data_IF_289115296379
#
_entry.id   IF_289115296379
#
_cell.length_a   1.000
_cell.length_b   1.000
_cell.length_c   1.000
_cell.angle_alpha   90.00
_cell.angle_beta   90.00
_cell.angle_gamma   90.00
#
_symmetry.space_group_name_H-M   'P 1'
#
loop_
_entity.id
_entity.type
_entity.pdbx_description
1 polymer ?
#
# COMPACT_ATOMS: atom_id res chain seq x y z
N UNK A 1 19.73 9.25 8.69
CA UNK A 1 20.10 10.69 7.58
C UNK A 1 18.82 11.13 7.17
N UNK A 2 18.51 12.28 6.87
CA UNK A 2 17.06 12.35 6.56
C UNK A 2 17.62 12.88 4.63
N UNK A 3 18.57 13.15 4.69
CA UNK A 3 19.21 13.91 3.58
C UNK A 3 19.52 12.37 2.20
N UNK A 4 19.27 11.12 2.72
CA UNK A 4 19.85 10.37 2.27
C UNK A 4 18.24 9.26 2.01
N UNK A 5 17.18 9.56 2.48
CA UNK A 5 15.77 8.90 2.70
C UNK A 5 15.37 8.72 1.46
N UNK A 6 15.24 9.26 0.73
CA UNK A 6 14.72 9.07 -0.64
C UNK A 6 15.95 8.01 -1.48
N UNK A 7 17.52 8.28 -1.53
CA UNK A 7 17.96 7.05 -2.49
C UNK A 7 17.85 6.04 -1.76
N UNK A 8 18.12 5.94 -0.14
CA UNK A 8 17.99 4.12 0.58
C UNK A 8 16.71 3.70 0.18
N UNK A 9 15.79 4.57 0.66
CA UNK A 9 13.90 4.05 0.13
C UNK A 9 14.26 2.95 -1.33
N UNK A 10 14.83 4.22 -2.20
CA UNK A 10 14.71 3.66 -4.18
C UNK A 10 15.63 2.40 -3.97
N UNK A 11 16.11 2.29 -3.13
CA UNK A 11 17.87 1.46 -3.88
C UNK A 11 16.69 -0.34 -2.50
N UNK A 12 16.09 -0.11 -1.31
CA UNK A 12 15.38 -1.02 -1.07
C UNK A 12 14.20 -1.42 -1.67
N UNK A 13 13.78 -0.49 -2.66
CA UNK A 13 12.78 -1.06 -3.52
C UNK A 13 13.12 -1.61 -4.71
N UNK A 14 13.96 -2.58 -4.82
CA UNK A 14 14.32 -3.33 -5.88
C UNK A 14 13.62 -4.64 -6.66
N UNK A 15 13.59 -5.16 -7.72
CA UNK A 15 12.62 -5.69 -8.26
C UNK A 15 12.36 -6.94 -7.43
N UNK A 16 13.13 -7.81 -6.67
CA UNK A 16 12.89 -8.70 -6.00
C UNK A 16 12.37 -8.39 -4.90
N UNK A 17 12.72 -7.31 -4.59
CA UNK A 17 12.08 -7.02 -2.72
C UNK A 17 10.19 -7.37 -2.67
N UNK A 18 10.07 -8.29 -1.96
CA UNK A 18 8.32 -8.71 -2.04
C UNK A 18 7.44 -7.53 -1.18
N UNK A 19 6.07 -7.50 -2.15
CA UNK A 19 5.48 -6.70 -1.52
C UNK A 19 4.81 -6.21 -0.19
N UNK A 20 5.41 -7.09 0.40
CA UNK A 20 5.08 -6.77 1.97
C UNK A 20 6.23 -5.80 2.35
N UNK A 21 7.50 -6.25 1.89
CA UNK A 21 8.42 -5.39 2.50
C UNK A 21 8.11 -4.33 1.75
N UNK A 22 8.19 -3.74 0.70
CA UNK A 22 7.63 -2.62 0.51
C UNK A 22 7.03 -1.56 0.58
N UNK A 23 5.62 -2.54 1.23
CA UNK A 23 4.60 -1.84 2.29
C UNK A 23 5.23 -0.66 3.21
N UNK A 24 6.51 -2.20 3.70
CA UNK A 24 6.73 -1.35 5.39
C UNK A 24 7.83 -0.41 5.02
N UNK A 25 8.43 -0.81 4.30
CA UNK A 25 9.61 0.38 3.44
C UNK A 25 9.05 1.79 3.90
N UNK A 26 7.75 1.83 2.54
CA UNK A 26 7.14 2.76 1.97
C UNK A 26 6.31 3.39 3.60
N UNK A 27 5.93 2.97 4.57
CA UNK A 27 5.17 3.44 5.74
C UNK A 27 6.11 3.99 6.74
N UNK A 28 7.54 3.12 6.98
CA UNK A 28 8.74 3.98 7.32
C UNK A 28 9.37 5.30 6.88
N UNK A 29 9.52 5.02 5.39
CA UNK A 29 9.80 6.35 4.92
C UNK A 29 9.07 7.14 4.83
N UNK A 30 7.50 7.25 4.82
CA UNK A 30 6.81 8.08 5.11
C UNK A 30 6.51 8.90 6.69
N UNK A 31 6.53 8.22 7.50
CA UNK A 31 6.87 8.39 8.80
C UNK A 31 8.21 9.15 9.03
N UNK A 32 9.21 8.82 8.65
CA UNK A 32 10.60 9.72 8.28
C UNK A 32 10.40 10.82 7.68
N UNK A 33 9.65 11.19 6.24
CA UNK A 33 9.88 12.50 5.74
C UNK A 33 8.33 13.31 5.57
N UNK A 34 7.59 12.64 7.02
CA UNK A 34 6.33 13.73 7.38
C UNK A 34 7.14 15.22 7.98
N UNK A 35 8.29 14.77 8.71
CA UNK A 35 9.15 15.45 9.66
C UNK A 35 9.98 16.62 8.88
N UNK A 36 9.75 16.77 7.64
CA UNK A 36 10.26 17.58 6.36
C UNK A 36 10.04 17.66 5.18
N UNK A 37 8.93 18.23 4.91
CA UNK A 37 8.17 18.27 3.87
C UNK A 37 9.16 18.69 2.08
N UNK A 38 10.01 18.89 2.38
CA UNK A 38 11.33 18.69 1.55
C UNK A 38 11.69 17.56 1.32
N UNK A 39 12.08 16.54 2.15
CA UNK A 39 12.37 15.47 1.84
C UNK A 39 10.74 14.31 1.50
N UNK A 40 9.65 14.80 1.83
CA UNK A 40 9.13 14.29 1.27
C UNK A 40 8.10 14.78 -0.05
N UNK A 41 8.43 15.61 -0.73
CA UNK A 41 7.98 16.12 -1.62
C UNK A 41 9.54 15.48 -2.87
N UNK A 42 10.39 15.01 -2.17
CA UNK A 42 11.54 14.86 -3.02
C UNK A 42 11.11 13.36 -3.40
N UNK A 43 11.30 12.59 -2.56
CA UNK A 43 10.60 11.13 -2.44
C UNK A 43 9.54 10.55 -3.36
N UNK A 44 8.07 11.63 -3.02
CA UNK A 44 7.36 11.45 -3.39
C UNK A 44 7.66 11.72 -5.75
N UNK A 45 8.29 12.62 -5.86
CA UNK A 45 8.68 13.04 -6.83
C UNK A 45 9.90 12.39 -7.75
N UNK A 46 10.74 11.21 -7.26
CA UNK A 46 10.97 10.20 -7.71
C UNK A 46 10.60 9.05 -7.91
N UNK A 47 9.48 8.93 -6.88
CA UNK A 47 8.55 7.31 -7.05
C UNK A 47 7.72 7.82 -8.62
N UNK A 48 7.23 9.49 -8.32
CA UNK A 48 6.54 9.83 -9.72
C UNK A 48 7.19 9.52 -11.15
N UNK A 49 8.63 10.15 -11.13
CA UNK A 49 9.76 10.07 -11.70
C UNK A 49 9.72 8.74 -12.35
N UNK A 50 9.68 7.61 -11.67
CA UNK A 50 9.93 6.28 -12.44
C UNK A 50 8.25 5.77 -13.12
N UNK A 51 7.54 6.37 -12.50
CA UNK A 51 6.26 6.11 -13.05
C UNK A 51 6.35 6.29 -14.60
N UNK A 52 6.27 7.33 -14.69
CA UNK A 52 6.35 8.09 -15.78
C UNK A 52 7.32 7.36 -16.57
N UNK A 53 8.93 7.48 -16.34
CA UNK A 53 9.50 6.54 -17.08
C UNK A 53 9.38 5.27 -17.26
N UNK A 54 8.88 4.75 -16.67
CA UNK A 54 7.87 3.24 -17.22
C UNK A 54 7.01 3.38 -18.22
N UNK A 55 6.19 4.47 -18.20
CA UNK A 55 4.83 4.31 -19.18
C UNK A 55 5.36 5.13 -20.03
N UNK A 56 6.68 6.17 -20.22
CA UNK A 56 6.90 6.37 -21.71
C UNK A 56 7.68 5.16 -22.49
N UNK A 57 8.17 4.13 -21.30
CA UNK A 57 9.02 3.17 -22.07
C UNK A 57 7.57 2.09 -22.87
N UNK A 58 6.64 2.35 -22.36
CA UNK A 58 6.15 1.26 -22.68
C UNK A 58 5.66 0.13 -21.94
N UNK A 59 6.43 0.22 -20.17
CA UNK A 59 6.79 -0.72 -19.38
C UNK A 59 4.91 -0.84 -18.30
N UNK A 60 4.96 -2.28 -18.55
CA UNK A 60 3.22 -2.34 -17.39
C UNK A 60 4.24 -3.08 -16.09
N UNK A 61 4.91 -1.98 -16.08
CA UNK A 61 5.64 -2.59 -14.45
C UNK A 61 4.85 -2.06 -13.30
N UNK A 62 4.23 -3.38 -12.84
CA UNK A 62 3.16 -2.95 -11.43
C UNK A 62 3.58 -2.51 -10.36
N UNK A 63 4.71 -2.48 -10.36
CA UNK A 63 5.73 -2.02 -8.92
C UNK A 63 5.90 -0.59 -8.75
N UNK A 64 6.18 0.15 -9.81
CA UNK A 64 6.34 1.38 -9.84
C UNK A 64 5.06 2.01 -9.59
N UNK A 65 3.83 1.39 -9.72
CA UNK A 65 2.49 2.24 -9.98
C UNK A 65 2.12 2.08 -8.27
N UNK A 66 2.64 0.73 -7.84
CA UNK A 66 1.94 -0.02 -6.48
C UNK A 66 2.93 1.00 -5.43
N UNK A 67 3.91 1.28 -5.78
CA UNK A 67 5.38 1.80 -4.61
C UNK A 67 5.03 3.41 -4.79
N UNK A 68 4.49 3.75 -5.72
CA UNK A 68 4.28 5.49 -5.76
C UNK A 68 2.37 5.46 -5.10
N UNK A 69 1.55 4.76 -5.30
CA UNK A 69 0.46 4.86 -5.25
C UNK A 69 0.03 4.57 -3.63
N UNK A 70 1.11 3.50 -2.83
CA UNK A 70 0.92 2.96 -1.58
C UNK A 70 1.81 4.32 -0.76
N UNK A 71 2.97 4.99 -1.40
CA UNK A 71 3.62 6.17 -0.52
C UNK A 71 2.38 7.37 -0.25
N UNK A 72 1.86 7.61 -1.38
CA UNK A 72 0.72 8.70 -1.02
C UNK A 72 -0.31 8.39 -0.32
N UNK A 73 -0.71 7.02 -0.06
CA UNK A 73 -2.25 6.57 0.68
C UNK A 73 -1.35 6.73 2.13
N UNK A 74 0.35 6.38 2.32
CA UNK A 74 0.85 6.36 3.93
C UNK A 74 0.92 7.38 3.73
N UNK A 75 1.38 8.59 3.35
CA UNK A 75 1.34 10.24 3.92
C UNK A 75 -0.23 10.58 3.85
N UNK A 76 -1.05 10.32 3.61
CA UNK A 76 -2.45 10.27 3.80
C UNK A 76 -2.72 10.05 5.39
N UNK A 77 -2.56 9.09 5.67
CA UNK A 77 -2.48 8.21 6.93
C UNK A 77 -1.93 8.94 8.28
N UNK A 78 -0.61 8.92 7.42
CA UNK A 78 0.36 9.53 8.54
C UNK A 78 -0.10 10.85 9.33
N UNK A 79 -0.97 11.72 8.30
CA UNK A 79 -1.37 13.42 8.45
C UNK A 79 -2.54 12.91 9.72
N UNK A 80 -3.13 11.45 9.51
CA UNK A 80 -4.17 11.47 10.51
C UNK A 80 -3.60 11.47 11.95
N UNK A 81 -3.02 11.07 12.37
CA UNK A 81 -1.54 11.10 12.98
C UNK A 81 -0.60 11.96 13.63
N UNK A 82 -0.78 13.04 12.76
CA UNK A 82 -0.07 14.46 12.67
C UNK A 82 -0.15 15.12 11.68
N UNK A 83 -1.22 15.67 12.01
CA UNK A 83 -2.18 17.02 11.11
C UNK A 83 -1.23 18.26 10.87
N UNK A 84 0.33 18.26 11.24
CA UNK A 84 1.03 19.56 11.02
C UNK A 84 1.43 19.61 9.94
N UNK A 85 1.66 18.09 8.97
CA UNK A 85 2.30 18.05 7.75
C UNK A 85 1.32 17.26 6.72
N UNK A 86 0.62 18.14 5.40
CA UNK A 86 0.66 17.25 4.22
C UNK A 86 1.25 17.52 3.27
N UNK A 87 1.69 16.53 3.35
CA UNK A 87 3.01 16.12 2.24
C UNK A 87 1.92 15.33 0.86
N UNK A 88 2.29 15.99 -0.15
CA UNK A 88 1.50 15.40 -1.47
C UNK A 88 0.04 15.30 -1.59
N UNK A 89 -0.51 16.89 -1.73
CA UNK A 89 -2.32 16.97 -1.59
C UNK A 89 -2.83 17.27 -3.47
N UNK A 90 -3.00 15.86 -3.18
CA UNK A 90 -3.88 15.59 -4.68
C UNK A 90 -3.97 14.21 -5.45
N UNK A 91 -2.75 12.97 -5.36
CA UNK A 91 -3.05 12.01 -5.64
C UNK A 91 -3.94 11.14 -4.72
N UNK A 92 -4.42 10.44 -6.01
CA UNK A 92 -5.24 9.49 -5.64
C UNK A 92 -4.59 8.03 -5.08
N UNK A 93 -3.80 8.00 -4.52
CA UNK A 93 -2.50 6.98 -4.11
C UNK A 93 -3.48 5.35 -4.49
N UNK A 94 -5.01 5.32 -4.31
CA UNK A 94 -6.06 3.80 -4.47
C UNK A 94 -6.06 3.86 -5.81
N UNK A 95 -6.45 5.14 -6.28
CA UNK A 95 -6.13 4.58 -8.17
C UNK A 95 -4.57 4.05 -9.09
N UNK A 96 -3.53 4.18 -8.43
CA UNK A 96 -2.20 4.03 -8.60
C UNK A 96 -2.25 2.24 -8.02
N UNK A 97 -2.61 2.10 -6.73
CA UNK A 97 -2.36 0.76 -6.50
C UNK A 97 -3.44 -0.19 -7.49
N UNK A 98 -4.66 0.26 -7.85
CA UNK A 98 -5.45 -0.69 -8.33
C UNK A 98 -5.11 -0.53 -10.21
N UNK A 99 -4.50 0.27 -10.23
CA UNK A 99 -3.45 0.32 -12.14
C UNK A 99 -2.83 -0.85 -11.99
N UNK A 100 -2.01 -1.04 -10.54
CA UNK A 100 -0.67 -2.18 -10.33
C UNK A 100 -1.12 -3.52 -10.26
N UNK A 101 -2.54 -3.22 -9.61
CA UNK A 101 -3.40 -4.99 -9.82
C UNK A 101 -3.93 -5.00 -10.46
N UNK A 102 -4.40 -4.31 -12.24
CA UNK A 102 -4.15 -4.85 -13.00
C UNK A 102 -3.62 -4.94 -14.04
N UNK A 103 -2.08 -4.47 -13.59
CA UNK A 103 -1.07 -5.13 -14.54
C UNK A 103 -0.73 -6.10 -13.85
N UNK A 104 -0.67 -6.68 -12.36
CA UNK A 104 -0.08 -7.56 -11.76
C UNK A 104 -0.81 -9.17 -11.98
N UNK A 105 -2.19 -8.84 -12.03
CA UNK A 105 -3.32 -9.90 -11.86
C UNK A 105 -3.51 -10.47 -10.57
N UNK A 106 -3.27 -11.59 -10.24
CA UNK A 106 -3.54 -12.21 -8.75
C UNK A 106 -2.69 -12.09 -7.78
N UNK A 107 -1.91 -10.72 -7.21
CA UNK A 107 -1.35 -10.90 -5.95
C UNK A 107 -2.12 -10.54 -4.49
N UNK A 108 -2.22 -11.35 -3.79
CA UNK A 108 -2.71 -11.41 -2.62
C UNK A 108 -2.29 -10.36 -1.53
N UNK A 109 -1.49 -10.13 -1.63
CA UNK A 109 -0.22 -9.36 -0.97
C UNK A 109 -0.26 -7.60 -1.30
N UNK A 110 -0.35 -7.42 -2.80
CA UNK A 110 -1.55 -6.30 -2.95
C UNK A 110 -2.75 -5.90 -3.17
N UNK A 111 -3.41 -7.00 -2.73
CA UNK A 111 -4.65 -6.92 -2.54
C UNK A 111 -4.76 -6.66 -1.02
N UNK A 112 -4.10 -7.34 -0.23
CA UNK A 112 -3.92 -6.77 0.82
C UNK A 112 -3.40 -5.50 1.39
N UNK A 113 -2.61 -4.52 0.70
CA UNK A 113 -2.20 -3.52 0.74
C UNK A 113 -3.36 -2.55 0.31
N UNK A 114 -4.41 -2.89 -0.58
CA UNK A 114 -5.60 -2.34 -1.48
C UNK A 114 -6.38 -2.55 -0.10
N UNK A 115 -6.89 -3.33 0.67
CA UNK A 115 -7.94 -3.59 1.68
C UNK A 115 -7.20 -2.44 2.87
N UNK A 116 -6.09 -2.26 3.03
CA UNK A 116 -5.72 -1.37 3.92
C UNK A 116 -5.30 -0.20 4.26
N UNK A 117 -5.49 0.25 2.63
CA UNK A 117 -6.10 1.88 2.36
C UNK A 117 -7.39 1.99 2.37
N UNK A 118 -8.35 1.08 1.95
CA UNK A 118 -9.46 1.13 1.57
C UNK A 118 -10.57 1.08 3.16
N UNK A 119 -9.68 0.49 3.88
CA UNK A 119 -10.34 0.74 5.51
C UNK A 119 -10.42 1.92 6.22
N UNK A 120 -10.11 2.59 5.92
CA UNK A 120 -10.58 3.74 6.56
C UNK A 120 -9.54 5.40 4.86
N UNK A 121 -10.57 6.06 3.98
CA UNK A 121 -10.01 6.35 3.05
C UNK A 121 -10.01 7.74 3.99
N UNK A 122 -8.98 8.59 3.50
CA UNK A 122 -9.08 10.00 4.12
C UNK A 122 -10.11 11.11 3.56
N UNK A 123 -10.19 10.94 2.44
CA UNK A 123 -11.01 11.76 1.05
C UNK A 123 -12.30 11.46 1.22
N UNK A 124 -13.02 10.45 1.68
CA UNK A 124 -14.17 9.71 2.24
C UNK A 124 -14.93 9.98 3.80
N UNK A 125 -13.87 10.18 4.18
CA UNK A 125 -13.61 9.86 5.94
C UNK A 125 -14.81 8.88 6.37
N UNK A 126 -14.22 7.67 5.74
CA UNK A 126 -14.85 6.57 6.15
C UNK A 126 -14.71 5.23 4.78
N UNK A 127 -14.95 3.69 5.02
CA UNK A 127 -14.48 2.51 4.52
C UNK A 127 -14.72 2.35 3.13
N UNK A 128 -13.85 2.78 2.13
CA UNK A 128 -14.54 2.74 0.60
C UNK A 128 -15.34 1.10 0.11
N UNK A 129 -16.39 1.35 -0.99
CA UNK A 129 -16.91 0.33 -0.85
C UNK A 129 -16.07 -1.17 -1.54
N UNK A 130 -15.33 -1.12 -2.11
CA UNK A 130 -14.47 -1.73 -2.60
C UNK A 130 -13.87 -2.83 -1.10
N UNK A 131 -13.18 -1.98 -0.14
CA UNK A 131 -12.55 -2.74 1.04
C UNK A 131 -12.90 -4.32 0.94
N UNK A 132 -14.30 -4.62 1.18
CA UNK A 132 -14.26 -6.43 1.44
C UNK A 132 -13.62 -7.05 0.54
N UNK A 133 -14.01 -6.88 -0.56
CA UNK A 133 -13.56 -7.56 -2.12
C UNK A 133 -11.91 -7.59 -2.12
N UNK A 134 -11.12 -6.75 -1.43
CA UNK A 134 -9.70 -6.59 -1.80
C UNK A 134 -9.21 -7.43 -0.57
N UNK A 135 -10.05 -7.32 0.96
CA UNK A 135 -9.85 -8.22 1.98
C UNK A 135 -9.94 -9.52 1.75
N UNK A 136 -11.56 -10.08 0.95
CA UNK A 136 -11.73 -11.74 0.30
C UNK A 136 -10.19 -11.91 -0.35
N UNK A 137 -9.92 -11.21 -1.27
CA UNK A 137 -9.07 -11.80 -2.36
C UNK A 137 -7.82 -12.16 -1.68
N UNK A 138 -7.51 -11.54 -0.84
CA UNK A 138 -5.81 -11.10 0.27
C UNK A 138 -6.27 -12.53 0.69
N UNK A 139 -7.28 -12.71 1.88
CA UNK A 139 -7.88 -13.79 2.58
C UNK A 139 -7.79 -15.01 1.50
N UNK A 140 -7.76 -15.22 0.38
CA UNK A 140 -8.10 -16.27 0.16
C UNK A 140 -6.87 -16.68 -0.78
N UNK A 141 -6.29 -15.65 -1.55
CA UNK A 141 -4.64 -15.94 -2.03
C UNK A 141 -3.42 -16.53 -0.52
N UNK A 142 -4.14 -15.98 0.24
CA UNK A 142 -2.90 -16.08 1.73
C UNK A 142 -2.54 -17.47 2.33
N UNK A 143 -1.07 -17.96 2.00
CA UNK A 143 -1.29 -19.26 2.31
C UNK A 143 -1.09 -19.69 3.76
N UNK A 144 -1.24 -20.63 4.50
CA UNK A 144 -1.20 -20.38 5.91
C UNK A 144 0.55 -20.58 6.54
N UNK A 145 0.64 -20.06 7.59
CA UNK A 145 2.37 -19.66 8.30
C UNK A 145 2.85 -18.53 7.09
N UNK A 146 2.26 -18.18 6.23
CA UNK A 146 2.98 -16.59 5.32
C UNK A 146 3.07 -15.59 5.94
N UNK A 147 4.28 -14.89 5.53
CA UNK A 147 3.73 -13.71 6.08
C UNK A 147 2.96 -12.68 6.01
N UNK A 148 2.19 -13.00 4.67
CA UNK A 148 0.98 -12.37 4.72
C UNK A 148 -0.22 -12.61 5.45
N UNK A 149 -0.28 -13.74 5.09
CA UNK A 149 -1.26 -14.46 6.75
C UNK A 149 -0.92 -13.93 7.99
N UNK A 150 0.33 -13.29 8.60
CA UNK A 150 0.57 -12.72 9.97
C UNK A 150 0.01 -11.48 9.39
N UNK A 151 0.40 -10.81 8.21
CA UNK A 151 0.01 -8.94 8.83
C UNK A 151 -1.65 -9.47 8.46
N UNK A 152 -2.01 -10.23 7.78
CA UNK A 152 -3.75 -9.81 7.48
C UNK A 152 -4.68 -10.32 9.24
N UNK A 153 -3.97 -11.65 9.76
CA UNK A 153 -4.15 -11.52 10.98
C UNK A 153 -4.19 -10.13 12.38
N UNK A 154 -2.96 -9.87 12.17
CA UNK A 154 -2.69 -8.99 13.11
C UNK A 154 -3.55 -7.36 12.77
N UNK A 155 -3.57 -6.72 11.31
CA UNK A 155 -4.52 -5.85 10.75
C UNK A 155 -5.95 -5.78 10.64
N UNK A 156 -6.60 -7.39 10.49
CA UNK A 156 -7.81 -7.28 10.95
C UNK A 156 -8.19 -8.68 12.38
N UNK A 157 -7.99 -8.57 12.84
CA UNK A 157 -7.99 -9.62 14.17
C UNK A 157 -9.54 -9.45 14.95
N UNK A 158 -10.28 -8.11 14.58
CA UNK A 158 -11.57 -8.12 15.04
C UNK A 158 -12.62 -8.60 13.96
N UNK A 159 -11.70 -9.29 12.86
CA UNK A 159 -12.15 -9.89 11.68
C UNK A 159 -12.26 -11.48 11.93
N UNK A 160 -11.45 -11.99 12.81
CA UNK A 160 -11.03 -13.44 12.65
C UNK A 160 -9.56 -13.00 13.39
N UNK A 161 -9.40 -14.11 14.45
CA UNK A 161 -7.53 -14.14 14.93
C UNK A 161 -6.95 -15.36 14.35
N UNK A 162 -7.20 -15.82 13.06
CA UNK A 162 -6.68 -16.93 12.38
C UNK A 162 -6.95 -16.78 11.24
N UNK A 163 -5.94 -17.20 9.99
CA UNK A 163 -6.28 -17.05 8.50
C UNK A 163 -8.02 -18.10 8.42
N UNK A 164 -8.08 -19.11 9.33
CA UNK A 164 -8.76 -20.27 9.14
C UNK A 164 -10.71 -19.31 9.43
N UNK A 165 -10.51 -18.46 10.55
CA UNK A 165 -11.82 -17.88 11.24
C UNK A 165 -11.79 -16.74 10.19
N UNK A 166 -10.83 -15.69 9.52
CA UNK A 166 -11.24 -14.86 8.14
C UNK A 166 -11.58 -15.26 7.03
N UNK A 167 -11.23 -16.90 6.57
CA UNK A 167 -11.83 -17.20 5.68
C UNK A 167 -13.31 -17.66 5.53
N UNK A 168 -13.55 -18.06 6.88
CA UNK A 168 -15.04 -18.59 7.41
C UNK A 168 -15.82 -17.46 7.10
N UNK A 169 -15.21 -16.37 7.64
CA UNK A 169 -16.48 -15.15 7.42
C UNK A 169 -16.77 -14.83 5.50
N UNK A 170 -15.74 -15.00 4.72
CA UNK A 170 -16.27 -14.64 3.59
C UNK A 170 -16.69 -15.83 2.47
N UNK A 171 -16.91 -16.98 3.40
CA UNK A 171 -17.76 -18.24 3.25
C UNK A 171 -18.83 -18.03 3.51
N UNK A 172 -19.08 -17.25 4.19
CA UNK A 172 -20.82 -17.10 4.81
C UNK A 172 -21.25 -16.22 4.08
N UNK A 173 -20.88 -15.30 3.57
CA UNK A 173 -20.91 -13.57 2.58
C UNK A 173 -21.47 -14.19 1.19
N UNK A 174 -21.38 -15.11 0.76
CA UNK A 174 -21.65 -15.71 -0.25
C UNK A 174 -22.61 -16.69 -0.94
N UNK A 175 -23.82 -17.06 0.13
CA UNK A 175 -25.05 -17.42 -0.05
C UNK A 175 -25.78 -16.55 0.23
#
# INVERSE_FOLDING_TARGET
DLARLADDTLALLAPETPVIARMETLRRAALYAQKDPRVADELESRLMARVLDAAAKGNADALVWFDAGYLAESYKQATLMSPKSRPAPGLNGYTWVSKALALRGNDPEMQFAAALITVYDVSLRGKRPNHEAHLQKAVAGAKEGSLLARNLVDHFASRGNTLAALRARFSVTSN
#
